data_IF_540186694851
#
_entry.id   IF_540186694851
#
_cell.length_a   1.000
_cell.length_b   1.000
_cell.length_c   1.000
_cell.angle_alpha   90.00
_cell.angle_beta   90.00
_cell.angle_gamma   90.00
#
_symmetry.space_group_name_H-M   'P 1'
#
loop_
_entity.id
_entity.type
_entity.pdbx_description
1 polymer ?
#
# COMPACT_ATOMS: atom_id res chain seq x y z
N UNK A 1 -4.84 -0.49 -15.34
CA UNK A 1 -3.88 -1.81 -15.35
C UNK A 1 -4.29 -2.72 -15.83
N UNK A 2 -5.16 -4.02 -15.15
CA UNK A 2 -5.64 -5.06 -16.35
C UNK A 2 -5.19 -4.77 -17.75
N UNK A 3 -6.30 -4.29 -18.50
CA UNK A 3 -5.36 -4.07 -19.61
C UNK A 3 -4.26 -3.60 -19.98
N UNK A 4 -3.69 -3.22 -19.65
CA UNK A 4 -1.95 -2.60 -20.24
C UNK A 4 -1.48 -4.03 -19.29
N UNK A 5 -1.84 -5.42 -19.02
CA UNK A 5 -0.50 -6.37 -18.80
C UNK A 5 -0.29 -6.56 -17.16
N UNK A 6 -0.24 -5.07 -16.28
CA UNK A 6 -0.15 -4.84 -15.11
C UNK A 6 -0.37 -5.77 -14.20
N UNK A 7 0.17 -5.91 -12.91
CA UNK A 7 0.05 -7.05 -11.79
C UNK A 7 -0.25 -5.86 -10.65
N UNK A 8 -1.39 -6.18 -10.06
CA UNK A 8 -1.99 -4.96 -9.01
C UNK A 8 -1.36 -5.57 -7.56
N UNK A 9 -0.42 -4.80 -6.91
CA UNK A 9 -0.69 -4.69 -5.49
C UNK A 9 -0.45 -4.26 -4.27
N UNK A 10 -1.41 -4.81 -4.08
CA UNK A 10 -1.97 -4.08 -2.41
C UNK A 10 -1.35 -4.07 -1.50
N UNK A 11 -2.02 -3.83 -0.30
CA UNK A 11 -1.31 -4.15 1.31
C UNK A 11 -2.04 -5.22 1.77
N UNK A 12 -1.15 -6.31 2.26
CA UNK A 12 -1.66 -7.61 2.99
C UNK A 12 -1.91 -7.32 4.80
N UNK A 13 -3.18 -8.32 4.68
CA UNK A 13 -3.37 -8.13 6.44
C UNK A 13 -2.24 -9.04 7.43
N UNK A 14 -0.78 -9.22 6.75
CA UNK A 14 0.22 -9.45 7.68
C UNK A 14 0.43 -8.01 8.31
N UNK A 15 0.22 -7.12 7.96
CA UNK A 15 0.53 -5.43 8.26
C UNK A 15 -0.78 -5.40 9.24
N UNK A 16 0.02 -5.32 10.40
CA UNK A 16 -1.12 -5.13 11.80
C UNK A 16 -2.09 -3.80 12.09
N UNK A 17 -1.05 -2.77 11.25
CA UNK A 17 -1.80 -1.58 10.87
C UNK A 17 -2.89 -1.51 9.86
N UNK A 18 -3.35 -2.41 9.28
CA UNK A 18 -4.53 -2.54 8.44
C UNK A 18 -5.72 -3.06 9.26
N UNK A 19 -5.54 -3.75 10.43
CA UNK A 19 -6.58 -4.47 11.10
C UNK A 19 -6.81 -3.25 12.50
N UNK A 20 -5.97 -2.27 12.43
CA UNK A 20 -6.05 -1.58 13.60
C UNK A 20 -6.12 -0.53 13.09
N UNK A 21 -6.20 0.29 12.22
CA UNK A 21 -6.36 1.97 11.42
C UNK A 21 -8.16 2.40 11.67
N UNK A 22 -8.26 3.04 11.98
CA UNK A 22 -9.64 3.51 11.96
C UNK A 22 -9.54 5.00 10.85
N UNK A 23 -7.99 5.57 10.02
CA UNK A 23 -8.03 6.24 9.59
C UNK A 23 -7.93 5.62 8.25
N UNK A 24 -6.72 5.89 7.24
CA UNK A 24 -6.69 6.20 5.95
C UNK A 24 -5.84 3.74 5.90
N UNK A 25 -5.37 3.21 4.57
CA UNK A 25 -5.52 2.16 4.64
C UNK A 25 -6.54 1.53 3.98
N UNK A 26 -6.09 0.47 3.22
CA UNK A 26 -6.78 -0.85 2.19
C UNK A 26 -6.37 -1.89 1.97
N UNK A 27 -6.71 -2.90 1.82
CA UNK A 27 -6.14 -3.86 1.50
C UNK A 27 -5.69 -4.12 -0.19
N UNK A 28 -6.81 -2.68 -0.48
CA UNK A 28 -6.16 -2.77 -2.15
C UNK A 28 -5.56 -1.87 -1.99
N UNK A 29 -4.23 -0.54 -1.03
CA UNK A 29 -3.33 -0.22 -1.18
C UNK A 29 -3.74 0.74 0.25
N UNK A 30 -2.52 1.58 0.27
CA UNK A 30 -2.39 2.37 0.99
C UNK A 30 -3.37 3.58 0.97
N UNK A 31 -3.90 4.32 1.91
CA UNK A 31 -4.92 5.87 1.49
C UNK A 31 -4.75 6.65 3.21
N UNK A 32 -5.24 7.97 2.91
CA UNK A 32 -5.05 9.02 3.67
C UNK A 32 -6.49 9.72 3.86
N UNK A 33 -7.06 9.42 4.93
CA UNK A 33 -8.25 10.30 5.23
C UNK A 33 -8.29 12.00 5.85
N UNK A 34 -8.31 12.57 4.82
CA UNK A 34 -7.91 13.80 4.93
C UNK A 34 -9.07 14.83 5.93
N UNK A 35 -10.04 14.59 5.84
CA UNK A 35 -11.34 15.29 6.31
C UNK A 35 -12.02 15.80 5.42
N UNK A 36 -13.23 17.01 5.71
CA UNK A 36 -13.45 17.41 5.05
C UNK A 36 -13.12 18.89 4.41
N UNK A 37 -12.26 19.55 4.89
CA UNK A 37 -11.52 20.85 5.22
C UNK A 37 -10.11 20.18 4.06
N UNK A 38 -9.62 19.11 4.06
CA UNK A 38 -8.09 18.52 3.74
C UNK A 38 -7.06 18.96 5.24
N UNK A 39 -7.46 19.16 6.33
CA UNK A 39 -6.93 19.64 7.09
C UNK A 39 -6.06 18.41 8.30
N UNK A 40 -6.07 17.55 8.13
CA UNK A 40 -5.63 16.21 9.28
C UNK A 40 -4.88 15.62 8.00
N UNK A 41 -3.55 15.72 9.24
CA UNK A 41 -2.41 14.67 8.86
C UNK A 41 -1.80 13.73 8.77
N UNK A 42 -1.43 13.28 8.35
CA UNK A 42 -0.85 11.97 8.31
C UNK A 42 -1.04 11.15 8.95
N UNK A 43 -1.59 10.28 9.59
CA UNK A 43 -1.52 9.03 10.67
C UNK A 43 0.06 8.32 10.84
N UNK A 44 0.59 7.62 12.17
CA UNK A 44 1.42 7.04 11.81
C UNK A 44 1.42 5.71 11.05
N UNK A 45 0.30 5.11 11.39
CA UNK A 45 -0.55 4.10 10.66
C UNK A 45 -0.33 4.09 9.21
N UNK A 46 -1.08 5.04 8.62
CA UNK A 46 -0.82 5.73 7.11
C UNK A 46 0.32 5.82 6.92
N UNK A 47 1.35 5.96 7.33
CA UNK A 47 2.51 6.56 7.02
C UNK A 47 3.04 5.27 6.79
N UNK A 48 3.50 4.06 7.87
CA UNK A 48 3.89 2.54 8.03
C UNK A 48 3.23 1.49 6.98
N UNK A 49 1.81 1.85 6.75
CA UNK A 49 1.58 0.89 5.64
C UNK A 49 1.58 1.64 4.37
N UNK A 50 1.99 2.94 4.05
CA UNK A 50 2.36 3.10 2.97
C UNK A 50 3.77 2.70 2.37
N UNK A 51 4.68 3.25 3.93
CA UNK A 51 6.45 2.27 3.43
C UNK A 51 6.34 0.90 3.42
N UNK A 52 5.33 -0.08 4.11
CA UNK A 52 5.14 -1.23 3.49
C UNK A 52 4.41 -1.90 2.66
N UNK A 53 3.79 -1.00 1.49
CA UNK A 53 3.22 -1.07 0.28
C UNK A 53 4.85 -1.04 -0.39
N UNK A 54 5.43 0.37 -0.55
CA UNK A 54 6.38 0.57 -1.10
C UNK A 54 7.20 -0.27 -1.26
N UNK A 55 7.27 -0.88 -0.07
CA UNK A 55 8.59 -2.06 0.02
C UNK A 55 7.89 -3.44 -0.57
N UNK A 56 6.87 -3.80 -0.71
CA UNK A 56 6.39 -4.74 -1.18
C UNK A 56 6.15 -4.65 -2.31
N UNK A 57 5.77 -3.83 -3.37
CA UNK A 57 6.25 -3.34 -4.76
C UNK A 57 7.25 -3.41 -5.12
N UNK A 58 8.04 -2.89 -4.47
CA UNK A 58 10.24 -3.40 -4.50
C UNK A 58 10.42 -4.90 -4.70
N UNK A 59 10.66 -5.32 -4.15
CA UNK A 59 10.52 -6.80 -3.73
C UNK A 59 9.52 -7.84 -4.69
N UNK A 60 8.13 -7.59 -5.11
CA UNK A 60 7.67 -7.84 -6.04
C UNK A 60 8.55 -7.56 -7.46
N UNK A 61 8.81 -6.32 -7.89
CA UNK A 61 9.52 -6.34 -8.96
C UNK A 61 10.73 -6.79 -8.74
N UNK A 62 11.62 -6.69 -8.30
CA UNK A 62 13.38 -7.29 -8.18
C UNK A 62 13.06 -8.87 -8.48
N UNK A 63 11.94 -9.46 -8.07
CA UNK A 63 11.43 -11.06 -7.94
C UNK A 63 11.35 -11.17 -9.84
N UNK A 64 10.40 -10.40 -10.26
CA UNK A 64 9.75 -10.15 -11.32
C UNK A 64 11.36 -9.28 -12.72
N UNK A 65 11.70 -9.05 -12.30
CA UNK A 65 13.22 -8.88 -12.85
C UNK A 65 14.12 -9.86 -13.66
N UNK A 66 14.28 -10.23 -12.23
CA UNK A 66 15.28 -11.86 -12.37
C UNK A 66 14.92 -13.09 -13.11
N UNK A 67 13.80 -13.13 -13.73
CA UNK A 67 13.38 -14.43 -14.51
C UNK A 67 14.56 -14.98 -15.46
N UNK A 68 15.07 -15.83 -15.61
CA UNK A 68 15.64 -16.49 -16.46
C UNK A 68 14.74 -16.71 -18.19
N UNK A 69 15.87 -16.15 -18.80
CA UNK A 69 15.40 -16.15 -20.46
C UNK A 69 15.27 -17.96 -20.37
#
# INVERSE_FOLDING_TARGET
>A
LFHHGMIVCGVPFTEPDLVATTSGGTPYGSSHVSGTQASIELTEEEIRLCRAQGRRLADITVKLADTPE
#
